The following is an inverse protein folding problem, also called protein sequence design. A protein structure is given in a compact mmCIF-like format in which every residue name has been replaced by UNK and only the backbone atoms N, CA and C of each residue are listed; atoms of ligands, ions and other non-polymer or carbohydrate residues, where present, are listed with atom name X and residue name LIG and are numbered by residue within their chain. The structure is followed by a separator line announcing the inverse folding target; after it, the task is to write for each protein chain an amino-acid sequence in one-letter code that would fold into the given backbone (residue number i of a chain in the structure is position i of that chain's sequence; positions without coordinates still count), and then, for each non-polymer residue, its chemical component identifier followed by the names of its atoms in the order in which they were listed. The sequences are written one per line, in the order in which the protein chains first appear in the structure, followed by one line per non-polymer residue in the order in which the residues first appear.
data_IF_508754525063
#
_entry.id   IF_508754525063
#
_cell.length_a   1.000
_cell.length_b   1.000
_cell.length_c   1.000
_cell.angle_alpha   90.00
_cell.angle_beta   90.00
_cell.angle_gamma   90.00
#
_symmetry.space_group_name_H-M   'P 1'
#
loop_
_entity.id
_entity.type
_entity.pdbx_description
1 polymer ?
#
# COMPACT_ATOMS: atom_id res chain seq x y z
N UNK A 1 6.42 19.95 6.24
CA UNK A 1 5.82 18.78 6.19
C UNK A 1 5.53 17.96 7.11
N UNK A 2 4.98 17.78 8.15
CA UNK A 2 4.95 16.68 9.07
C UNK A 2 5.10 15.14 8.51
N UNK A 3 5.95 13.89 9.19
CA UNK A 3 5.82 12.49 8.71
C UNK A 3 4.53 11.80 8.37
N UNK A 4 3.73 12.40 8.71
CA UNK A 4 1.99 11.89 8.58
C UNK A 4 1.78 12.42 7.45
N UNK A 5 1.48 13.44 7.19
CA UNK A 5 2.01 14.31 5.55
C UNK A 5 2.57 13.77 4.47
N UNK A 6 3.98 13.53 4.65
CA UNK A 6 5.06 12.73 4.26
C UNK A 6 4.57 11.56 3.50
N UNK A 7 4.13 10.87 4.36
CA UNK A 7 3.27 9.46 4.04
C UNK A 7 2.03 9.45 3.27
N UNK A 8 1.65 9.74 3.33
CA UNK A 8 0.25 10.30 2.67
C UNK A 8 0.65 10.82 1.29
N UNK A 9 1.37 11.63 1.05
CA UNK A 9 1.70 11.51 -0.08
C UNK A 9 2.48 10.95 -0.94
N UNK A 10 3.38 10.41 -0.26
CA UNK A 10 4.41 9.58 -0.97
C UNK A 10 3.18 8.07 -1.12
N UNK A 11 2.44 7.43 0.00
CA UNK A 11 1.58 6.87 -0.73
C UNK A 11 0.68 7.10 -1.95
N UNK A 12 0.58 8.04 -1.85
CA UNK A 12 -0.71 8.71 -2.91
C UNK A 12 0.06 8.30 -4.51
N UNK A 13 1.54 8.64 -4.47
CA UNK A 13 2.46 8.97 -5.35
C UNK A 13 2.32 7.36 -6.03
N UNK A 14 2.91 6.67 -4.82
CA UNK A 14 2.99 5.09 -5.97
C UNK A 14 1.55 4.60 -5.92
N UNK A 15 0.47 4.40 -5.30
CA UNK A 15 -1.00 4.64 -6.00
C UNK A 15 -1.08 4.70 -7.55
N UNK A 16 -0.45 6.02 -7.62
CA UNK A 16 -0.92 6.95 -8.94
C UNK A 16 0.39 6.29 -9.93
N UNK A 17 1.54 5.95 -9.51
CA UNK A 17 2.03 5.11 -10.55
C UNK A 17 1.60 3.92 -11.07
N UNK A 18 0.94 2.76 -9.85
CA UNK A 18 0.42 1.82 -9.98
C UNK A 18 -0.63 1.86 -11.32
N UNK A 19 -1.49 2.91 -10.95
CA UNK A 19 -2.64 3.27 -12.02
C UNK A 19 -2.02 3.64 -13.05
N UNK A 20 -0.95 4.31 -13.35
CA UNK A 20 -0.29 4.84 -14.59
C UNK A 20 0.40 3.62 -15.39
N UNK A 21 1.04 2.45 -15.11
CA UNK A 21 1.19 1.13 -15.38
C UNK A 21 0.04 0.12 -16.05
N UNK A 22 -1.00 0.05 -14.65
CA UNK A 22 -2.59 -0.48 -14.91
C UNK A 22 -2.98 -0.25 -16.57
N UNK A 23 -2.92 1.36 -16.72
CA UNK A 23 -3.51 1.96 -18.07
C UNK A 23 -2.52 1.64 -19.23
N UNK A 24 -1.14 1.71 -18.95
CA UNK A 24 -0.30 0.78 -20.44
C UNK A 24 -0.44 -0.38 -20.37
N UNK A 25 -1.19 -1.41 -19.66
CA UNK A 25 -1.70 -2.67 -19.95
C UNK A 25 -1.08 -3.76 -18.69
N UNK A 26 -0.17 -2.90 -17.81
CA UNK A 26 0.32 -4.15 -17.02
C UNK A 26 -0.67 -4.80 -15.79
N UNK A 27 -1.13 -5.96 -15.75
CA UNK A 27 -2.13 -6.58 -14.77
C UNK A 27 -1.83 -6.61 -13.61
N UNK A 28 -3.43 -6.84 -13.07
CA UNK A 28 -3.00 -6.60 -11.35
C UNK A 28 -2.17 -6.93 -10.32
N UNK A 29 -2.33 -8.44 -11.06
CA UNK A 29 -1.50 -9.45 -10.44
C UNK A 29 0.16 -9.12 -10.34
N UNK A 30 0.62 -8.72 -11.81
CA UNK A 30 2.01 -8.14 -11.99
C UNK A 30 2.43 -6.80 -10.59
N UNK A 31 1.26 -6.00 -11.16
CA UNK A 31 1.42 -4.85 -10.35
C UNK A 31 1.55 -5.19 -8.60
N UNK A 32 0.70 -6.01 -8.37
CA UNK A 32 0.82 -6.36 -6.71
C UNK A 32 2.34 -7.11 -6.62
N UNK A 33 2.47 -7.73 -7.16
CA UNK A 33 3.79 -8.59 -7.02
C UNK A 33 4.96 -7.64 -6.86
N UNK A 34 4.92 -6.56 -8.20
CA UNK A 34 5.94 -5.64 -8.10
C UNK A 34 5.96 -4.71 -6.91
N UNK A 35 5.17 -4.66 -6.34
CA UNK A 35 4.94 -3.34 -5.82
C UNK A 35 5.54 -4.20 -3.95
N UNK A 36 5.05 -5.38 -3.97
CA UNK A 36 5.35 -6.31 -2.89
C UNK A 36 6.67 -6.58 -2.61
N UNK A 37 7.47 -6.82 -4.07
CA UNK A 37 8.94 -6.30 -4.04
C UNK A 37 9.77 -5.42 -3.93
N UNK A 38 9.45 -4.23 -4.83
CA UNK A 38 9.87 -2.90 -4.24
C UNK A 38 9.35 -2.56 -2.92
N UNK A 39 8.67 -3.17 -2.21
CA UNK A 39 8.46 -2.70 -0.62
C UNK A 39 9.56 -3.37 0.31
N UNK A 40 9.53 -5.02 -0.22
CA UNK A 40 10.55 -5.28 0.60
C UNK A 40 12.09 -4.88 0.30
N UNK A 41 12.47 -4.78 -1.10
CA UNK A 41 14.00 -3.82 -0.94
C UNK A 41 13.70 -2.58 -0.40
N UNK A 42 12.96 -1.78 -0.19
CA UNK A 42 13.09 -0.41 0.60
C UNK A 42 13.09 -0.97 2.12
N UNK A 43 12.28 -1.62 2.69
CA UNK A 43 12.17 -2.15 4.03
C UNK A 43 13.38 -2.54 4.13
N UNK A 44 14.03 -3.35 3.55
CA UNK A 44 15.56 -4.04 3.86
C UNK A 44 16.44 -2.50 3.79
N UNK A 45 16.47 -1.97 2.91
CA UNK A 45 17.35 -0.37 2.46
C UNK A 45 16.94 0.13 4.17
N UNK A 46 15.72 0.60 4.29
CA UNK A 46 15.77 1.15 5.45
C UNK A 46 16.42 0.62 6.39
N UNK A 47 16.56 -0.56 6.83
CA UNK A 47 17.08 -1.26 7.92
C UNK A 47 18.26 -1.52 8.37
N UNK A 48 18.57 -2.24 7.12
CA UNK A 48 19.93 -2.63 6.78
C UNK A 48 20.70 -1.83 6.11
N UNK A 49 20.13 -0.70 5.54
CA UNK A 49 21.22 -0.21 4.30
C UNK A 49 21.62 -0.99 3.14
N UNK A 50 22.51 0.26 2.31
CA UNK A 50 22.59 -0.96 1.30
C UNK A 50 23.10 -2.65 0.83
N UNK A 51 24.17 -2.74 1.48
CA UNK A 51 24.40 -4.18 1.60
C UNK A 51 23.84 -5.05 2.54
N UNK A 52 23.35 -4.73 3.24
CA UNK A 52 22.85 -5.75 4.79
C UNK A 52 21.83 -6.11 4.33
N UNK A 53 21.25 -7.40 5.07
CA UNK A 53 19.97 -8.28 5.00
C UNK A 53 19.66 -7.90 6.37
N UNK A 54 18.18 -8.13 6.22
CA UNK A 54 17.45 -8.31 7.73
C UNK A 54 17.62 -9.69 8.63
N UNK A 55 17.82 -9.46 9.53
CA UNK A 55 17.65 -10.29 10.99
C UNK A 55 16.32 -11.38 10.67
N UNK A 56 16.65 -12.46 11.06
CA UNK A 56 14.88 -13.37 11.04
C UNK A 56 13.96 -12.12 11.91
N UNK A 57 14.43 -11.42 12.59
CA UNK A 57 13.48 -10.58 13.46
C UNK A 57 13.28 -9.51 13.04
N UNK A 58 13.72 -9.17 11.63
CA UNK A 58 13.61 -7.99 11.05
C UNK A 58 12.68 -7.90 10.04
N UNK A 59 12.55 -9.37 9.54
CA UNK A 59 12.26 -9.83 8.47
C UNK A 59 10.86 -10.31 9.22
N UNK A 60 10.69 -10.68 10.63
CA UNK A 60 9.21 -10.62 11.45
C UNK A 60 8.50 -9.63 11.25
N UNK A 61 9.59 -8.29 12.03
CA UNK A 61 8.90 -7.21 12.31
C UNK A 61 8.19 -6.25 10.94
N UNK A 62 8.61 -6.47 10.11
CA UNK A 62 8.37 -5.82 8.42
C UNK A 62 7.25 -6.94 8.07
N UNK A 63 6.74 -8.25 8.23
CA UNK A 63 6.40 -9.14 7.61
C UNK A 63 5.02 -8.30 8.63
N UNK A 64 4.94 -8.40 10.29
CA UNK A 64 3.70 -8.17 11.08
C UNK A 64 3.48 -6.50 10.69
N UNK A 65 4.36 -5.74 10.34
CA UNK A 65 4.22 -4.26 9.74
C UNK A 65 2.79 -4.74 8.53
N UNK A 66 3.53 -5.30 7.49
CA UNK A 66 2.87 -5.64 6.73
C UNK A 66 1.14 -5.67 6.24
N UNK A 67 1.53 -6.80 7.58
CA UNK A 67 0.13 -7.48 7.65
C UNK A 67 -1.03 -6.65 8.59
N UNK A 68 -0.08 -5.95 9.24
CA UNK A 68 -1.30 -4.39 10.08
C UNK A 68 -1.95 -3.57 8.67
N UNK A 69 -0.68 -3.40 8.04
CA UNK A 69 -1.52 -2.15 6.46
C UNK A 69 -2.50 -2.87 6.13
N UNK A 70 -2.36 -4.39 5.76
CA UNK A 70 -3.63 -5.03 5.26
C UNK A 70 -4.48 -5.13 5.62
N UNK A 71 -4.41 -5.31 7.32
CA UNK A 71 -5.57 -5.56 7.41
C UNK A 71 -7.11 -3.86 7.87
N UNK A 72 -5.87 -2.73 7.99
CA UNK A 72 -5.89 -1.65 7.95
C UNK A 72 -7.02 -1.38 6.81
N UNK A 73 -6.53 -1.84 5.23
CA UNK A 73 -6.90 -1.47 4.45
C UNK A 73 -8.48 -2.48 3.99
N UNK A 74 -8.33 -3.55 4.59
CA UNK A 74 -9.53 -4.17 4.83
C UNK A 74 -10.71 -3.73 5.50
N UNK A 75 -9.94 -3.59 6.73
CA UNK A 75 -11.18 -2.65 7.68
C UNK A 75 -11.83 -1.47 7.21
N UNK A 76 -10.94 -0.65 6.21
CA UNK A 76 -11.53 0.41 5.14
C UNK A 76 -12.77 0.28 4.59
N UNK A 77 -11.72 -0.80 3.59
CA UNK A 77 -13.26 -1.50 2.42
C UNK A 77 -14.48 -1.88 3.10
N UNK A 78 -14.15 -2.69 4.48
CA UNK A 78 -15.66 -3.55 5.24
C UNK A 78 -16.37 -2.16 4.50
N UNK A 79 -15.78 -1.19 5.78
CA UNK A 79 -16.50 -0.02 6.35
C UNK A 79 -17.14 0.93 4.92
N UNK A 80 -16.38 0.66 4.08
CA UNK A 80 -17.23 1.49 2.40
C UNK A 80 -17.90 0.68 2.23
N UNK A 81 -17.84 -0.39 2.48
CA UNK A 81 -19.35 -1.52 1.33
C UNK A 81 -20.13 -1.42 2.22
N UNK A 82 -19.71 -1.05 4.18
CA UNK A 82 -21.30 -1.38 4.98
C UNK A 82 -22.28 0.52 4.67
N UNK A 83 -21.56 1.49 4.16
CA UNK A 83 -22.11 2.55 3.88
C UNK A 83 -23.37 2.12 3.28
N UNK A 84 -24.08 3.52 4.12
CA UNK A 84 -25.91 3.52 3.42
C UNK A 84 -25.58 3.27 2.46
N UNK A 85 -27.25 2.78 1.65
CA UNK A 85 -27.41 2.79 0.16
C UNK A 85 -27.27 4.10 -0.34
N UNK A 86 -28.40 4.80 0.75
CA UNK A 86 -28.37 6.19 0.17
C UNK A 86 -26.98 7.17 0.05
N UNK A 87 -26.24 7.04 0.84
CA UNK A 87 -25.12 7.89 0.49
C UNK A 87 -24.10 7.37 -1.02
N UNK A 88 -24.22 5.96 -1.05
CA UNK A 88 -23.48 5.45 -2.10
C UNK A 88 -24.10 6.21 -3.57
N UNK A 89 -25.83 6.11 -3.43
CA UNK A 89 -26.50 6.82 -4.67
C UNK A 89 -26.26 7.78 -5.19
N UNK A 90 -26.04 8.95 -3.83
CA UNK A 90 -25.40 10.24 -3.46
C UNK A 90 -24.29 10.16 -4.87
N UNK A 91 -23.55 9.63 -4.43
CA UNK A 91 -21.99 9.77 -4.56
C UNK A 91 -21.86 9.57 -6.52
N UNK A 92 -22.94 8.47 -6.40
CA UNK A 92 -23.32 7.79 -8.20
C UNK A 92 -23.68 9.10 -8.86
N UNK A 93 -24.92 9.93 -7.97
CA UNK A 93 -25.22 11.18 -8.95
C UNK A 93 -24.45 12.26 -9.03
N UNK A 94 -23.51 12.50 -8.32
CA UNK A 94 -22.36 13.35 -8.75
C UNK A 94 -21.67 13.01 -10.08
#
# INVERSE_FOLDING_TARGET
MSDHEQHQAALNRFIELANELAADGVSKGVLASALMRAAAVYATFSVAGNKGALTPEGIERATTFFKDNLALVQKARQQAAEQPKEQLKEKAKE
#
